data_IF_016533576459
#
_entry.id   IF_016533576459
#
_cell.length_a   1.000
_cell.length_b   1.000
_cell.length_c   1.000
_cell.angle_alpha   90.00
_cell.angle_beta   90.00
_cell.angle_gamma   90.00
#
_symmetry.space_group_name_H-M   'P 1'
#
loop_
_entity.id
_entity.type
_entity.pdbx_description
1 polymer ?
#
# COMPACT_ATOMS: atom_id res chain seq x y z
N UNK A 1 86.41 9.92 37.38
CA UNK A 1 85.22 9.39 38.14
C UNK A 1 84.67 10.12 37.95
N UNK A 2 84.39 10.40 36.60
CA UNK A 2 83.12 11.31 35.89
C UNK A 2 82.65 11.03 34.27
N UNK A 3 83.22 9.82 33.88
CA UNK A 3 82.09 9.04 32.61
C UNK A 3 81.16 8.18 32.67
N UNK A 4 80.48 7.58 34.27
CA UNK A 4 79.65 6.64 33.78
C UNK A 4 78.26 7.26 34.18
N UNK A 5 78.02 8.06 34.47
CA UNK A 5 76.78 9.15 34.90
C UNK A 5 75.94 10.01 33.26
N UNK A 6 77.07 10.03 32.53
CA UNK A 6 76.45 10.50 31.41
C UNK A 6 75.67 9.32 30.50
N UNK A 7 75.87 7.83 30.35
CA UNK A 7 75.20 6.90 29.89
C UNK A 7 73.98 6.66 30.00
N UNK A 8 73.96 7.11 31.67
CA UNK A 8 72.08 6.35 32.39
C UNK A 8 71.42 7.79 32.03
N UNK A 9 71.65 8.75 31.88
CA UNK A 9 70.44 9.48 31.94
C UNK A 9 70.18 9.85 29.95
N UNK A 10 71.08 9.34 29.08
CA UNK A 10 70.72 9.61 27.38
C UNK A 10 69.82 8.36 27.65
N UNK A 11 70.32 7.25 28.33
CA UNK A 11 69.33 5.95 28.25
C UNK A 11 68.12 5.96 28.95
N UNK A 12 67.58 6.77 29.99
CA UNK A 12 66.22 7.16 30.15
C UNK A 12 65.58 7.71 30.04
N UNK A 13 66.24 9.08 28.46
CA UNK A 13 65.45 10.03 27.46
C UNK A 13 65.22 9.22 26.58
N UNK A 14 65.59 8.29 25.89
CA UNK A 14 64.74 7.22 24.82
C UNK A 14 63.71 6.45 25.38
N UNK A 15 63.18 6.25 26.49
CA UNK A 15 62.46 5.04 26.56
C UNK A 15 60.78 5.94 26.72
N UNK A 16 60.85 7.27 26.79
CA UNK A 16 59.40 8.04 26.90
C UNK A 16 59.23 8.07 25.36
N UNK A 17 59.63 7.64 24.67
CA UNK A 17 59.07 8.22 23.13
C UNK A 17 58.22 6.93 22.40
N UNK A 18 57.72 5.91 23.39
CA UNK A 18 57.34 4.97 22.94
C UNK A 18 55.79 4.41 22.90
N UNK A 19 55.09 5.75 23.88
CA UNK A 19 53.90 5.72 24.04
C UNK A 19 53.14 6.95 23.30
N UNK A 20 53.22 6.54 21.82
CA UNK A 20 52.12 7.14 20.48
C UNK A 20 50.90 6.43 20.68
N UNK A 21 50.14 6.99 21.68
CA UNK A 21 48.62 6.68 21.68
C UNK A 21 48.15 6.21 20.02
N UNK A 22 47.76 5.38 20.31
CA UNK A 22 46.97 4.73 18.77
C UNK A 22 46.00 6.10 18.61
N UNK A 23 45.87 6.84 16.88
CA UNK A 23 44.92 7.52 16.65
C UNK A 23 43.58 6.88 16.42
N UNK A 24 42.63 7.65 17.25
CA UNK A 24 40.96 6.94 17.11
C UNK A 24 41.16 6.33 15.68
N UNK A 25 40.62 5.25 15.57
CA UNK A 25 39.88 4.85 14.34
C UNK A 25 38.57 4.29 14.78
N UNK A 26 38.11 5.12 13.33
CA UNK A 26 37.05 4.49 13.02
C UNK A 26 36.43 2.78 12.72
N UNK A 27 35.91 1.81 13.25
CA UNK A 27 35.71 0.47 12.49
C UNK A 27 34.30 0.16 12.13
N UNK A 28 34.03 -0.73 11.46
CA UNK A 28 32.95 -1.10 10.74
C UNK A 28 32.70 -2.10 9.89
N UNK A 29 31.74 -2.86 9.61
CA UNK A 29 31.37 -3.76 8.56
C UNK A 29 31.14 -3.11 7.01
N UNK A 30 31.33 -4.26 6.19
CA UNK A 30 30.75 -3.68 4.78
C UNK A 30 29.05 -4.29 4.33
N UNK A 31 28.27 -3.38 4.43
CA UNK A 31 26.91 -3.93 4.30
C UNK A 31 26.46 -3.31 2.90
N UNK A 32 25.61 -3.95 2.57
CA UNK A 32 24.34 -3.43 1.45
C UNK A 32 23.00 -3.19 1.51
N UNK A 33 22.20 -1.94 1.07
CA UNK A 33 20.69 -2.04 1.23
C UNK A 33 20.24 -2.96 1.24
N UNK A 34 19.48 -3.21 1.76
CA UNK A 34 18.01 -4.57 1.94
C UNK A 34 16.84 -3.84 1.21
N UNK A 35 16.39 -4.84 0.71
CA UNK A 35 14.89 -4.69 0.88
C UNK A 35 14.27 -6.04 1.33
N UNK A 36 13.46 -6.38 2.05
CA UNK A 36 12.79 -7.48 2.61
C UNK A 36 11.26 -7.58 1.97
N UNK A 37 10.85 -8.82 1.09
CA UNK A 37 9.74 -9.16 0.44
C UNK A 37 8.71 -9.55 1.70
N UNK A 38 7.93 -9.51 2.70
CA UNK A 38 7.27 -10.00 3.27
C UNK A 38 6.01 -10.92 2.68
N UNK A 39 5.36 -11.57 3.36
CA UNK A 39 4.46 -12.58 2.47
C UNK A 39 3.22 -11.57 2.58
N UNK A 40 2.85 -11.16 1.18
CA UNK A 40 1.47 -10.95 1.61
C UNK A 40 0.12 -11.67 2.15
N UNK A 41 0.28 -12.91 2.13
CA UNK A 41 -1.11 -13.47 2.71
C UNK A 41 -0.23 -14.93 3.40
N UNK A 42 -1.10 -15.70 3.89
CA UNK A 42 -0.36 -16.71 4.67
C UNK A 42 -0.93 -18.13 3.62
N UNK A 43 -0.12 -18.38 2.87
CA UNK A 43 -0.06 -19.04 1.80
C UNK A 43 0.81 -19.99 1.49
N UNK A 44 0.68 -21.13 0.87
CA UNK A 44 1.76 -22.17 0.40
C UNK A 44 2.30 -21.75 -0.25
N UNK A 45 4.31 -21.70 -0.35
CA UNK A 45 4.75 -21.58 -1.79
C UNK A 45 4.75 -22.71 -2.36
N UNK A 46 4.28 -22.76 -3.68
CA UNK A 46 3.87 -23.58 -4.99
C UNK A 46 5.15 -23.32 -5.96
N UNK A 47 5.86 -22.28 -6.02
CA UNK A 47 7.20 -22.25 -6.86
C UNK A 47 8.37 -21.60 -6.56
N UNK A 48 9.49 -21.58 -6.73
CA UNK A 48 11.01 -20.68 -6.37
C UNK A 48 11.38 -20.68 -7.66
N UNK A 49 11.78 -19.19 -8.17
CA UNK A 49 12.31 -19.29 -9.35
C UNK A 49 14.01 -19.19 -9.10
N UNK A 50 14.49 -18.88 -7.73
CA UNK A 50 15.79 -18.22 -8.06
C UNK A 50 16.18 -18.81 -6.57
N UNK A 51 17.83 -18.42 -6.73
CA UNK A 51 18.86 -19.17 -5.58
C UNK A 51 18.93 -18.35 -4.99
N UNK A 52 19.43 -18.20 -3.41
CA UNK A 52 20.18 -17.25 -2.88
C UNK A 52 21.61 -17.21 -3.74
N UNK A 53 22.04 -15.80 -3.27
CA UNK A 53 23.64 -15.39 -4.17
C UNK A 53 23.29 -15.06 -5.62
N UNK A 54 22.26 -15.34 -6.52
CA UNK A 54 21.43 -15.36 -7.73
C UNK A 54 21.47 -13.58 -7.93
N UNK A 55 22.18 -12.77 -8.77
CA UNK A 55 21.42 -11.56 -9.40
C UNK A 55 20.13 -11.59 -10.05
N UNK A 56 19.24 -10.92 -9.90
CA UNK A 56 18.06 -10.78 -10.33
C UNK A 56 18.21 -8.93 -11.27
N UNK A 57 17.65 -8.92 -11.89
CA UNK A 57 16.93 -8.19 -12.53
C UNK A 57 15.62 -6.98 -11.68
N UNK A 58 14.97 -5.87 -11.80
CA UNK A 58 14.00 -5.74 -11.44
C UNK A 58 12.98 -6.19 -12.20
N UNK A 59 11.80 -6.90 -11.48
CA UNK A 59 10.26 -7.51 -12.37
C UNK A 59 10.90 -8.75 -12.16
N UNK A 60 11.90 -9.28 -12.09
CA UNK A 60 12.13 -10.92 -12.33
C UNK A 60 11.24 -11.81 -11.20
N UNK A 61 10.77 -12.79 -11.27
CA UNK A 61 10.15 -13.29 -10.62
C UNK A 61 11.09 -14.36 -9.61
N UNK A 62 10.93 -14.03 -8.15
CA UNK A 62 11.29 -14.70 -7.13
C UNK A 62 10.43 -15.70 -6.76
N UNK A 63 8.97 -16.08 -6.23
CA UNK A 63 8.49 -17.30 -6.07
C UNK A 63 6.86 -16.79 -6.34
N UNK A 64 6.46 -17.54 -6.00
CA UNK A 64 4.83 -17.88 -6.03
C UNK A 64 4.41 -18.68 -5.13
N UNK A 65 3.25 -18.35 -4.25
CA UNK A 65 2.69 -18.28 -3.23
C UNK A 65 1.64 -19.11 -3.88
N UNK A 66 0.44 -20.25 -3.06
CA UNK A 66 -0.84 -20.81 -4.18
C UNK A 66 -1.93 -19.39 -4.22
N UNK A 67 -2.54 -20.00 -5.34
CA UNK A 67 -3.48 -18.86 -6.04
C UNK A 67 -4.98 -19.49 -5.55
N UNK A 68 -5.07 -20.81 -5.21
CA UNK A 68 -6.39 -21.00 -5.44
C UNK A 68 -7.66 -20.29 -4.66
N UNK A 69 -7.25 -19.98 -3.02
CA UNK A 69 -8.13 -19.39 -2.77
C UNK A 69 -8.43 -18.18 -2.85
N UNK A 70 -7.48 -17.33 -3.33
CA UNK A 70 -7.44 -15.59 -3.72
C UNK A 70 -8.25 -15.58 -4.76
N UNK A 71 -8.15 -16.89 -6.14
CA UNK A 71 -8.77 -16.47 -6.99
C UNK A 71 -10.28 -16.68 -6.95
N UNK A 72 -10.72 -18.02 -6.10
CA UNK A 72 -11.98 -18.33 -5.81
C UNK A 72 -12.60 -16.99 -4.92
N UNK A 73 -12.01 -16.63 -4.27
CA UNK A 73 -12.40 -14.96 -3.69
C UNK A 73 -12.40 -14.37 -4.51
N UNK A 74 -11.35 -14.17 -5.54
CA UNK A 74 -12.00 -12.87 -7.03
C UNK A 74 -13.29 -13.19 -7.36
N UNK A 75 -13.36 -14.43 -7.93
CA UNK A 75 -14.62 -14.82 -8.31
C UNK A 75 -15.97 -14.34 -8.00
N UNK A 76 -15.97 -15.25 -6.49
CA UNK A 76 -17.46 -14.57 -5.89
C UNK A 76 -16.88 -13.42 -5.75
N UNK A 77 -16.61 -12.31 -5.76
CA UNK A 77 -15.78 -10.64 -5.30
C UNK A 77 -16.79 -10.05 -7.55
N UNK A 78 -16.45 -10.73 -8.12
CA UNK A 78 -16.94 -10.42 -9.63
C UNK A 78 -18.38 -10.99 -9.57
N UNK A 79 -18.67 -12.32 -8.99
CA UNK A 79 -20.00 -12.69 -8.93
C UNK A 79 -21.07 -11.61 -7.98
N UNK A 80 -20.49 -11.35 -7.21
CA UNK A 80 -21.40 -10.10 -6.40
C UNK A 80 -21.42 -8.02 -7.17
N UNK A 81 -20.68 -8.13 -7.73
CA UNK A 81 -20.15 -7.07 -8.71
C UNK A 81 -21.21 -6.68 -9.37
N UNK A 82 -21.56 -8.52 -10.74
CA UNK A 82 -22.20 -8.79 -11.35
C UNK A 82 -23.73 -8.65 -10.94
N UNK A 83 -23.82 -8.90 -9.65
CA UNK A 83 -25.58 -8.61 -9.00
C UNK A 83 -25.59 -7.30 -8.66
N UNK A 84 -24.60 -6.47 -8.42
CA UNK A 84 -24.87 -4.93 -8.20
C UNK A 84 -25.20 -4.65 -9.94
N UNK A 85 -24.30 -4.76 -10.41
CA UNK A 85 -24.86 -4.12 -11.91
C UNK A 85 -26.34 -4.46 -12.97
N UNK A 86 -26.60 -5.96 -12.46
CA UNK A 86 -28.02 -6.17 -12.84
C UNK A 86 -29.30 -5.42 -11.59
N UNK A 87 -28.85 -5.24 -10.64
CA UNK A 87 -29.99 -4.34 -9.99
C UNK A 87 -29.76 -2.75 -10.16
N UNK A 88 -28.53 -2.32 -10.50
CA UNK A 88 -28.64 -1.09 -10.97
C UNK A 88 -29.36 -1.09 -12.65
N UNK A 89 -29.05 -1.70 -13.53
CA UNK A 89 -29.67 -2.20 -14.33
C UNK A 89 -31.62 -2.19 -14.46
N UNK A 90 -32.17 -2.92 -13.47
CA UNK A 90 -33.12 -2.77 -13.37
C UNK A 90 -33.45 -1.44 -12.86
N UNK A 91 -33.38 -0.85 -12.01
CA UNK A 91 -33.60 0.58 -11.35
C UNK A 91 -33.41 1.66 -12.86
N UNK A 92 -32.38 1.35 -13.59
CA UNK A 92 -32.37 2.19 -15.00
C UNK A 92 -33.37 1.84 -15.86
N UNK A 93 -34.02 0.82 -16.18
CA UNK A 93 -34.90 -0.12 -16.93
C UNK A 93 -36.62 0.44 -16.62
N UNK A 94 -36.52 0.63 -15.20
CA UNK A 94 -37.57 1.03 -14.92
C UNK A 94 -38.97 0.16 -14.85
N UNK A 95 -40.35 0.25 -15.15
CA UNK A 95 -40.86 -0.11 -14.65
C UNK A 95 -41.65 -0.99 -15.82
N UNK A 96 -42.51 -2.54 -16.09
CA UNK A 96 -41.85 -3.02 -17.40
C UNK A 96 -42.91 -2.07 -18.80
N UNK A 97 -43.01 -1.95 -19.48
CA UNK A 97 -43.81 -1.74 -20.77
C UNK A 97 -44.95 -2.24 -20.61
N UNK A 98 -45.53 -3.37 -20.41
CA UNK A 98 -47.02 -3.69 -19.54
C UNK A 98 -47.70 -3.31 -18.88
N UNK A 99 -46.85 -3.31 -17.18
CA UNK A 99 -47.55 -2.45 -16.33
C UNK A 99 -48.05 -1.18 -16.77
N UNK A 100 -46.85 -0.58 -17.71
CA UNK A 100 -47.26 1.06 -17.85
C UNK A 100 -48.66 0.97 -19.01
N UNK A 101 -48.55 -0.13 -20.04
CA UNK A 101 -50.09 -0.20 -21.27
C UNK A 101 -50.95 -0.55 -20.43
N UNK A 102 -50.69 -1.35 -18.86
CA UNK A 102 -52.45 -1.91 -18.00
C UNK A 102 -52.77 -0.42 -17.48
N UNK A 103 -51.90 0.33 -17.12
CA UNK A 103 -52.12 1.28 -16.09
C UNK A 103 -52.44 2.61 -17.31
N UNK A 104 -52.21 2.88 -18.18
CA UNK A 104 -52.83 3.73 -19.08
C UNK A 104 -54.19 3.28 -19.45
N UNK A 105 -54.47 1.95 -20.02
CA UNK A 105 -56.11 1.00 -20.30
C UNK A 105 -57.22 1.72 -18.96
N UNK A 106 -56.49 1.36 -18.11
CA UNK A 106 -57.07 2.05 -16.57
C UNK A 106 -57.75 3.59 -16.76
N UNK A 107 -56.75 4.06 -16.96
CA UNK A 107 -56.84 5.66 -16.91
C UNK A 107 -58.07 5.93 -18.28
N UNK A 108 -57.80 5.32 -19.14
CA UNK A 108 -58.87 5.39 -20.30
C UNK A 108 -59.82 5.50 -19.87
N UNK A 109 -60.14 4.05 -19.14
CA UNK A 109 -61.45 3.29 -18.77
C UNK A 109 -62.08 4.69 -17.43
N UNK A 110 -61.34 4.61 -16.77
CA UNK A 110 -61.62 5.60 -15.82
C UNK A 110 -62.09 6.98 -15.87
N UNK A 111 -61.37 7.51 -17.10
CA UNK A 111 -61.51 9.10 -17.71
C UNK A 111 -62.97 8.91 -19.00
N UNK A 112 -63.52 7.99 -19.21
CA UNK A 112 -64.36 7.58 -19.80
C UNK A 112 -65.92 7.21 -18.71
N UNK A 113 -65.61 6.73 -17.92
CA UNK A 113 -66.66 6.97 -16.66
C UNK A 113 -67.10 8.29 -16.37
N UNK A 114 -65.95 9.17 -15.46
CA UNK A 114 -65.85 9.83 -15.18
C UNK A 114 -66.73 10.98 -16.75
N UNK A 115 -66.40 11.33 -17.65
CA UNK A 115 -66.70 11.60 -18.96
C UNK A 115 -68.60 11.33 -18.84
N UNK A 116 -68.91 10.21 -18.50
CA UNK A 116 -70.28 9.58 -18.93
C UNK A 116 -70.70 9.91 -17.85
N UNK A 117 -70.53 10.18 -16.37
CA UNK A 117 -71.24 10.65 -15.23
C UNK A 117 -71.43 12.26 -15.23
N UNK A 118 -70.22 12.88 -15.81
CA UNK A 118 -70.30 14.48 -15.93
C UNK A 118 -71.34 15.08 -17.07
N UNK A 119 -71.84 13.89 -18.31
CA UNK A 119 -72.85 14.12 -19.05
C UNK A 119 -74.23 13.93 -18.38
N UNK A 120 -73.84 13.29 -17.82
CA UNK A 120 -75.42 12.75 -16.98
C UNK A 120 -75.65 13.24 -16.06
N UNK A 121 -74.76 14.35 -15.12
CA UNK A 121 -75.18 15.37 -14.58
C UNK A 121 -75.70 16.14 -15.33
N UNK A 122 -74.56 16.74 -15.87
CA UNK A 122 -75.05 18.21 -16.56
C UNK A 122 -76.29 18.18 -17.62
N UNK A 123 -76.90 17.40 -17.74
CA UNK A 123 -78.13 16.72 -18.54
C UNK A 123 -79.06 17.17 -17.06
N UNK A 124 -79.39 16.40 -16.28
CA UNK A 124 -80.02 16.90 -15.07
C UNK A 124 -80.00 18.15 -14.46
N UNK A 125 -79.08 19.13 -14.64
CA UNK A 125 -79.02 20.57 -14.05
C UNK A 125 -79.54 20.98 -14.17
N UNK A 126 -79.88 21.24 -15.92
CA UNK A 126 -81.39 22.56 -15.94
C UNK A 126 -82.39 22.00 -15.78
N UNK A 127 -82.71 20.82 -15.64
CA UNK A 127 -84.14 19.88 -15.19
C UNK A 127 -84.49 20.20 -13.39
N UNK A 128 -82.91 20.59 -12.69
CA UNK A 128 -83.34 20.20 -11.59
C UNK A 128 -83.69 21.92 -11.10
N UNK A 129 -82.98 22.98 -12.11
CA UNK A 129 -83.44 24.14 -12.13
C UNK A 129 -85.01 24.77 -12.00
N UNK A 130 -85.38 23.78 -12.92
CA UNK A 130 -86.83 23.56 -13.51
C UNK A 130 -87.57 22.63 -12.36
N UNK A 131 -87.06 22.34 -11.41
CA UNK A 131 -88.01 21.38 -10.25
C UNK A 131 -88.86 20.47 -11.21
N UNK A 132 -88.11 19.60 -12.52
CA UNK A 132 -88.77 18.58 -13.02
C UNK A 132 -87.84 17.21 -12.48
N UNK A 133 -87.13 17.48 -11.39
CA UNK A 133 -86.37 16.22 -11.15
C UNK A 133 -86.21 16.38 -9.77
N UNK A 134 -86.12 15.29 -9.04
CA UNK A 134 -86.14 15.70 -7.54
C UNK A 134 -84.43 15.55 -7.11
N UNK A 135 -84.44 16.71 -5.84
CA UNK A 135 -83.46 17.30 -5.39
C UNK A 135 -82.34 16.11 -5.66
N UNK A 136 -82.66 15.11 -4.77
CA UNK A 136 -81.90 13.79 -4.25
C UNK A 136 -81.22 12.94 -5.37
N UNK A 137 -81.76 13.14 -6.66
CA UNK A 137 -81.20 12.63 -7.83
C UNK A 137 -79.97 13.32 -8.71
N UNK A 138 -80.53 14.65 -8.17
CA UNK A 138 -79.18 15.60 -8.89
C UNK A 138 -78.24 15.34 -7.76
N UNK A 139 -78.51 15.26 -6.51
CA UNK A 139 -77.23 15.03 -5.57
C UNK A 139 -76.54 14.02 -5.87
N UNK A 140 -77.34 13.34 -6.26
CA UNK A 140 -76.81 11.55 -6.28
C UNK A 140 -76.00 11.96 -7.94
N UNK A 141 -75.86 12.36 -8.71
CA UNK A 141 -75.84 12.29 -10.09
C UNK A 141 -74.56 13.15 -10.22
N UNK A 142 -74.62 14.13 -9.01
CA UNK A 142 -73.07 15.45 -8.84
C UNK A 142 -72.43 14.26 -7.94
N UNK A 143 -72.67 13.46 -6.76
CA UNK A 143 -72.02 12.74 -6.20
C UNK A 143 -71.04 11.75 -7.27
N UNK A 144 -71.52 11.24 -8.38
CA UNK A 144 -71.47 10.00 -8.96
C UNK A 144 -70.49 10.78 -9.54
N UNK A 145 -70.70 11.66 -10.15
CA UNK A 145 -69.89 13.01 -11.14
C UNK A 145 -68.22 13.21 -10.50
N UNK A 146 -68.14 13.50 -9.32
CA UNK A 146 -67.17 13.97 -8.43
C UNK A 146 -66.66 12.24 -8.34
N UNK A 147 -66.61 11.53 -7.69
CA UNK A 147 -66.46 10.24 -7.47
C UNK A 147 -65.54 9.46 -8.57
N UNK A 148 -66.56 9.78 -10.00
CA UNK A 148 -65.79 9.44 -10.94
C UNK A 148 -64.56 10.00 -11.60
N UNK A 149 -64.47 11.32 -11.43
CA UNK A 149 -63.80 12.15 -11.60
C UNK A 149 -62.45 12.23 -10.71
N UNK A 150 -62.91 12.00 -9.27
CA UNK A 150 -61.69 11.61 -8.43
C UNK A 150 -60.86 10.06 -8.42
N UNK A 151 -61.71 9.05 -9.52
CA UNK A 151 -61.18 7.70 -9.82
C UNK A 151 -60.14 8.10 -10.75
N UNK A 152 -60.77 9.39 -11.69
CA UNK A 152 -59.61 9.31 -12.60
C UNK A 152 -58.61 9.69 -12.51
N UNK A 153 -58.60 10.74 -11.53
CA UNK A 153 -57.20 10.91 -11.24
C UNK A 153 -56.28 10.41 -10.27
N UNK A 154 -56.94 9.49 -9.27
CA UNK A 154 -56.08 8.19 -8.85
C UNK A 154 -55.34 7.51 -10.20
N UNK A 155 -56.30 6.86 -11.38
CA UNK A 155 -55.34 6.29 -12.30
C UNK A 155 -54.43 7.24 -13.00
N UNK A 156 -54.57 8.44 -13.26
CA UNK A 156 -53.36 9.21 -13.63
C UNK A 156 -52.37 9.14 -12.93
N UNK A 157 -52.40 9.70 -11.89
CA UNK A 157 -51.78 9.57 -10.76
C UNK A 157 -50.69 8.18 -10.67
N UNK A 158 -51.45 7.15 -10.44
CA UNK A 158 -50.71 5.79 -10.37
C UNK A 158 -49.82 5.44 -11.81
N UNK A 159 -50.44 6.25 -13.42
CA UNK A 159 -49.67 6.19 -14.60
C UNK A 159 -48.70 6.90 -14.70
N UNK A 160 -48.56 7.96 -13.82
CA UNK A 160 -47.56 8.95 -13.60
C UNK A 160 -46.27 8.42 -12.81
N UNK A 161 -46.42 8.22 -11.70
CA UNK A 161 -45.81 7.35 -10.75
C UNK A 161 -44.90 6.16 -11.10
N UNK A 162 -45.45 5.25 -12.83
CA UNK A 162 -44.96 4.31 -13.09
C UNK A 162 -43.65 5.03 -14.44
N UNK A 163 -44.69 6.19 -14.75
CA UNK A 163 -43.98 7.04 -16.00
C UNK A 163 -42.73 7.82 -15.31
N UNK A 164 -43.05 7.90 -14.17
CA UNK A 164 -41.40 8.85 -13.44
C UNK A 164 -40.40 7.45 -13.12
N UNK A 165 -41.01 6.34 -12.32
CA UNK A 165 -40.13 5.48 -12.57
C UNK A 165 -39.35 5.06 -11.33
N UNK A 166 -38.15 4.77 -11.01
CA UNK A 166 -37.20 4.78 -10.06
C UNK A 166 -36.76 5.86 -9.65
N UNK A 167 -36.58 6.49 -8.59
CA UNK A 167 -36.45 7.85 -8.06
C UNK A 167 -34.70 8.01 -7.38
N UNK A 168 -34.29 9.39 -8.10
CA UNK A 168 -32.97 9.62 -8.26
C UNK A 168 -32.48 8.53 -6.53
N UNK A 169 -33.03 9.39 -5.25
CA UNK A 169 -31.55 8.56 -4.76
C UNK A 169 -31.88 6.80 -4.73
N UNK A 170 -32.88 6.42 -5.25
CA UNK A 170 -32.27 4.75 -5.67
C UNK A 170 -31.42 4.41 -6.23
N UNK A 171 -31.42 5.03 -7.56
CA UNK A 171 -30.21 4.95 -8.62
C UNK A 171 -29.11 5.25 -8.03
N UNK A 172 -29.10 6.30 -7.55
CA UNK A 172 -27.60 6.78 -6.77
C UNK A 172 -27.27 5.88 -5.99
N UNK A 173 -28.27 5.02 -4.71
CA UNK A 173 -27.90 3.84 -4.11
C UNK A 173 -27.18 2.49 -4.89
N UNK A 174 -28.07 2.48 -6.29
CA UNK A 174 -27.63 1.50 -6.60
C UNK A 174 -26.44 1.68 -7.45
N UNK A 175 -25.76 2.97 -7.87
CA UNK A 175 -24.49 3.17 -8.04
C UNK A 175 -23.77 3.11 -6.87
N UNK A 176 -23.83 3.60 -5.83
CA UNK A 176 -23.12 3.43 -4.73
C UNK A 176 -22.38 2.04 -4.50
N UNK A 177 -23.51 1.20 -4.26
CA UNK A 177 -23.27 -0.15 -4.32
C UNK A 177 -22.60 -0.81 -5.30
N UNK A 178 -22.76 -0.71 -6.48
CA UNK A 178 -21.74 -1.12 -7.74
C UNK A 178 -20.60 -0.62 -7.45
N UNK A 179 -20.02 0.51 -6.89
CA UNK A 179 -18.93 0.93 -6.98
C UNK A 179 -17.99 0.79 -6.05
N UNK A 180 -18.98 0.10 -4.73
CA UNK A 180 -18.13 -0.73 -3.79
C UNK A 180 -17.75 -1.64 -4.03
N UNK A 181 -18.69 -2.49 -4.63
CA UNK A 181 -18.47 -3.80 -5.43
C UNK A 181 -17.50 -4.02 -6.35
N UNK A 182 -17.24 -3.01 -7.02
CA UNK A 182 -16.32 -3.10 -7.74
C UNK A 182 -14.66 -2.78 -6.98
N UNK A 183 -14.75 -1.86 -5.84
CA UNK A 183 -14.03 -1.37 -5.00
C UNK A 183 -13.18 -2.82 -4.84
N UNK A 184 -13.96 -3.57 -4.01
CA UNK A 184 -13.71 -5.20 -3.23
C UNK A 184 -12.74 -6.07 -4.71
N UNK A 185 -13.35 -6.33 -5.97
CA UNK A 185 -12.80 -6.85 -6.89
C UNK A 185 -11.51 -6.39 -6.97
N UNK A 186 -11.50 -5.01 -7.19
CA UNK A 186 -10.38 -4.39 -7.26
C UNK A 186 -8.93 -4.52 -6.18
N UNK A 187 -9.44 -4.51 -5.03
CA UNK A 187 -8.61 -4.84 -3.77
C UNK A 187 -8.20 -6.45 -3.79
N UNK A 188 -8.79 -7.21 -4.62
CA UNK A 188 -8.68 -8.51 -4.31
C UNK A 188 -7.82 -8.75 -5.28
N UNK A 189 -7.85 -8.39 -6.20
CA UNK A 189 -7.23 -8.55 -7.98
C UNK A 189 -5.64 -8.18 -7.49
N UNK A 190 -5.42 -6.84 -6.53
CA UNK A 190 -4.27 -6.40 -6.38
C UNK A 190 -3.69 -7.86 -5.35
N UNK A 191 -4.60 -8.10 -4.21
CA UNK A 191 -3.61 -9.13 -3.15
C UNK A 191 -2.99 -10.13 -4.13
N UNK A 192 -4.38 -11.00 -5.02
CA UNK A 192 -3.88 -11.76 -5.80
C UNK A 192 -2.57 -11.69 -6.79
N UNK A 193 -2.22 -10.43 -7.22
CA UNK A 193 -1.40 -9.94 -8.25
C UNK A 193 0.26 -10.13 -7.22
N UNK A 194 0.16 -9.76 -5.85
CA UNK A 194 1.13 -9.94 -5.02
C UNK A 194 1.61 -11.55 -3.97
N UNK A 195 0.64 -12.23 -4.65
CA UNK A 195 1.38 -13.39 -4.28
C UNK A 195 2.15 -14.19 -5.32
N UNK A 196 2.43 -13.44 -6.62
CA UNK A 196 3.86 -13.65 -7.48
C UNK A 196 4.64 -12.63 -7.05
N UNK A 197 5.59 -13.04 -6.24
CA UNK A 197 6.67 -12.32 -5.46
C UNK A 197 7.73 -11.87 -6.98
N UNK A 198 7.77 -10.77 -7.07
CA UNK A 198 8.86 -9.96 -8.14
C UNK A 198 9.68 -9.14 -7.34
N UNK A 199 10.90 -9.08 -7.96
CA UNK A 199 12.61 -8.01 -7.22
C UNK A 199 11.74 -6.67 -7.44
N UNK A 200 11.43 -6.13 -6.59
CA UNK A 200 11.26 -5.00 -6.91
C UNK A 200 12.50 -3.86 -7.42
N UNK A 201 13.25 -4.21 -7.53
CA UNK A 201 14.63 -3.24 -7.92
C UNK A 201 15.89 -5.05 -8.09
N UNK A 202 16.56 -4.44 -8.96
CA UNK A 202 17.60 -5.07 -9.22
C UNK A 202 18.85 -5.63 -8.31
N UNK A 203 19.03 -6.79 -8.07
CA UNK A 203 20.13 -7.08 -7.23
C UNK A 203 20.25 -8.43 -6.55
N UNK A 204 20.66 -8.88 -5.86
CA UNK A 204 21.54 -10.01 -5.32
C UNK A 204 20.40 -10.94 -4.22
N UNK A 205 19.93 -12.07 -4.52
CA UNK A 205 19.05 -12.13 -3.53
C UNK A 205 20.00 -13.21 -2.08
N UNK A 206 20.14 -12.12 -1.50
CA UNK A 206 20.63 -12.26 0.23
C UNK A 206 20.12 -14.01 0.62
N UNK A 207 18.99 -14.19 1.37
CA UNK A 207 18.22 -15.18 1.67
C UNK A 207 16.85 -15.43 1.30
N UNK A 208 16.70 -16.69 1.56
CA UNK A 208 15.17 -17.73 0.98
C UNK A 208 14.93 -18.50 2.65
N UNK A 209 14.56 -17.44 3.32
CA UNK A 209 14.47 -18.25 5.09
C UNK A 209 12.82 -19.46 4.86
N UNK A 210 12.50 -19.51 4.14
CA UNK A 210 11.37 -20.60 3.54
C UNK A 210 11.75 -21.49 2.23
N UNK A 211 11.26 -22.71 2.26
CA UNK A 211 11.47 -23.80 1.16
C UNK A 211 10.36 -24.06 0.60
N UNK A 212 10.14 -24.60 -0.97
CA UNK A 212 9.24 -25.01 -1.13
C UNK A 212 8.00 -26.10 -0.56
N UNK A 213 6.72 -25.59 -0.60
CA UNK A 213 6.07 -26.56 0.43
C UNK A 213 5.42 -25.67 1.81
N UNK A 214 5.77 -24.62 2.08
CA UNK A 214 6.17 -23.84 3.48
C UNK A 214 5.21 -23.07 3.42
N UNK A 215 4.35 -22.43 4.48
CA UNK A 215 3.08 -22.03 4.54
C UNK A 215 3.53 -20.73 5.92
N UNK A 216 4.29 -19.71 4.82
CA UNK A 216 4.56 -18.28 6.16
C UNK A 216 3.65 -17.36 6.60
N UNK A 217 3.62 -16.89 7.76
CA UNK A 217 2.50 -16.35 8.13
C UNK A 217 2.95 -15.16 7.62
N UNK A 218 1.67 -14.66 7.34
CA UNK A 218 1.06 -13.03 6.59
C UNK A 218 2.49 -11.93 7.55
N UNK A 219 3.42 -10.95 6.45
CA UNK A 219 4.23 -10.31 7.01
C UNK A 219 5.70 -10.69 6.88
N UNK A 220 5.48 -12.51 7.35
CA UNK A 220 7.01 -12.94 7.16
C UNK A 220 7.70 -12.71 6.36
N UNK A 221 9.11 -12.72 6.43
CA UNK A 221 10.39 -12.50 5.56
C UNK A 221 10.64 -13.28 4.25
N UNK A 222 9.66 -13.37 3.11
CA UNK A 222 10.31 -14.31 2.09
C UNK A 222 11.40 -14.67 1.35
N UNK A 223 12.15 -13.35 1.13
CA UNK A 223 12.74 -12.92 0.45
C UNK A 223 13.69 -12.03 0.91
N UNK A 224 15.10 -11.84 1.36
CA UNK A 224 15.84 -10.68 1.25
C UNK A 224 16.90 -10.46 0.15
N UNK A 225 16.75 -9.14 -0.29
CA UNK A 225 17.78 -8.55 -1.58
C UNK A 225 18.49 -7.63 -1.18
N UNK A 226 20.17 -7.90 -1.74
CA UNK A 226 20.77 -6.71 -1.74
C UNK A 226 20.71 -5.92 -2.60
N UNK A 227 20.46 -4.73 -2.57
CA UNK A 227 20.18 -3.88 -3.89
C UNK A 227 21.30 -2.62 -3.81
N UNK A 228 21.35 -2.12 -5.11
CA UNK A 228 22.15 -0.96 -5.46
C UNK A 228 23.19 -1.11 -6.16
N UNK A 229 24.57 -0.18 -6.62
CA UNK A 229 25.22 -0.76 -7.62
C UNK A 229 26.33 -1.08 -6.95
N UNK A 230 26.96 -0.82 -5.46
CA UNK A 230 27.62 -1.17 -4.44
C UNK A 230 27.29 -0.90 -2.88
N UNK A 231 27.82 -1.29 -2.44
CA UNK A 231 27.92 -1.64 -1.12
C UNK A 231 28.81 -0.87 -0.22
N UNK A 232 28.19 -0.37 0.76
CA UNK A 232 28.87 0.86 1.68
C UNK A 232 29.08 0.13 3.05
N UNK A 233 30.10 1.39 3.76
CA UNK A 233 30.89 0.76 4.91
C UNK A 233 30.15 1.58 6.29
N UNK A 234 29.38 0.84 7.00
CA UNK A 234 28.93 1.35 8.41
C UNK A 234 29.72 1.41 9.43
N UNK A 235 30.11 1.99 9.70
CA UNK A 235 30.88 2.30 10.95
C UNK A 235 30.88 3.12 11.94
N UNK A 236 31.72 2.85 13.17
CA UNK A 236 31.20 3.65 14.18
C UNK A 236 32.36 4.51 14.68
N UNK A 237 32.20 5.86 14.15
CA UNK A 237 32.73 7.25 14.15
C UNK A 237 33.43 7.78 16.08
N UNK A 238 34.03 7.32 16.60
CA UNK A 238 34.64 8.12 17.97
C UNK A 238 34.23 9.27 17.82
N UNK A 239 34.11 10.16 18.75
CA UNK A 239 33.61 11.36 19.16
C UNK A 239 34.73 12.55 18.78
N UNK A 240 35.88 12.26 18.77
CA UNK A 240 36.98 13.09 18.34
C UNK A 240 36.87 13.23 16.82
N UNK A 241 36.71 11.90 15.99
CA UNK A 241 36.70 12.05 14.36
C UNK A 241 34.93 12.57 14.01
N UNK A 242 33.82 12.40 14.99
CA UNK A 242 32.78 13.07 14.99
C UNK A 242 32.93 14.82 14.22
N UNK A 243 33.36 15.40 15.49
CA UNK A 243 33.24 16.77 15.08
C UNK A 243 33.86 17.16 14.18
N UNK A 244 34.89 16.66 13.20
CA UNK A 244 35.79 16.93 12.44
C UNK A 244 35.02 16.80 11.16
N UNK A 245 34.60 15.34 10.36
CA UNK A 245 33.83 14.70 9.65
C UNK A 245 32.16 15.44 9.41
N UNK A 246 31.78 15.56 8.25
CA UNK A 246 30.49 15.96 7.81
C UNK A 246 30.01 15.22 6.73
N UNK A 247 28.67 15.24 6.54
CA UNK A 247 28.16 14.13 5.64
C UNK A 247 28.49 14.88 4.09
N UNK A 248 29.38 14.26 3.19
CA UNK A 248 29.78 14.57 1.88
C UNK A 248 31.21 14.06 1.77
N UNK A 249 32.10 14.74 3.23
CA UNK A 249 33.32 14.43 3.13
C UNK A 249 33.82 13.16 2.09
N UNK A 250 34.94 13.01 1.75
CA UNK A 250 35.40 12.34 1.32
C UNK A 250 36.73 11.38 2.28
N UNK A 251 36.53 10.08 2.02
CA UNK A 251 37.51 9.21 2.92
C UNK A 251 37.56 7.77 2.40
N UNK A 252 38.71 7.29 2.99
CA UNK A 252 39.57 6.36 2.50
C UNK A 252 38.78 4.70 3.41
N UNK A 253 38.65 3.72 2.88
CA UNK A 253 38.47 2.78 3.59
C UNK A 253 39.10 1.46 3.09
N UNK A 254 39.66 1.35 4.22
CA UNK A 254 40.29 -0.12 3.96
C UNK A 254 39.89 -1.87 4.60
N UNK A 255 39.45 -2.71 4.24
CA UNK A 255 39.65 -3.81 4.60
C UNK A 255 40.38 -4.36 5.90
N UNK A 256 39.94 -5.04 7.02
CA UNK A 256 40.77 -5.74 7.53
C UNK A 256 41.50 -7.20 7.11
N UNK A 257 42.39 -7.85 7.83
CA UNK A 257 42.76 -9.24 7.22
C UNK A 257 44.03 -9.03 6.47
N UNK A 258 43.94 -10.17 5.73
CA UNK A 258 45.55 -10.35 4.43
C UNK A 258 44.93 -9.66 3.54
N UNK A 259 43.67 -9.18 2.77
CA UNK A 259 43.99 -8.43 1.74
C UNK A 259 43.82 -6.69 2.00
N UNK A 260 44.39 -6.44 3.17
CA UNK A 260 45.12 -4.84 3.79
C UNK A 260 45.75 -4.09 3.13
N UNK A 261 46.18 -4.07 2.16
CA UNK A 261 46.53 -3.21 0.87
C UNK A 261 45.81 -2.53 0.59
N UNK A 262 44.54 -2.95 0.19
CA UNK A 262 43.68 -2.57 -1.16
C UNK A 262 42.89 -1.13 -0.23
N UNK A 263 42.81 0.01 -0.66
CA UNK A 263 41.92 0.93 -0.27
C UNK A 263 40.87 1.40 -1.45
N UNK A 264 39.76 2.02 -0.40
CA UNK A 264 38.25 2.23 -1.19
C UNK A 264 37.99 3.92 -0.92
N UNK A 265 37.97 4.85 -2.04
CA UNK A 265 37.76 5.48 -1.90
C UNK A 265 36.05 5.66 -1.68
N UNK A 266 35.56 6.38 -0.41
CA UNK A 266 34.35 6.01 0.15
C UNK A 266 33.82 8.13 0.32
N UNK A 267 32.17 8.00 0.19
CA UNK A 267 32.26 9.38 0.99
C UNK A 267 30.86 9.20 1.71
N UNK A 268 30.96 10.02 3.12
CA UNK A 268 29.76 9.60 3.93
C UNK A 268 28.53 10.51 3.66
N UNK A 269 27.29 9.39 3.41
CA UNK A 269 26.12 9.37 2.84
C UNK A 269 25.60 9.79 4.33
N UNK A 270 25.85 9.24 5.69
CA UNK A 270 24.74 9.70 6.46
C UNK A 270 26.17 9.46 7.83
N UNK A 271 25.23 10.82 8.63
CA UNK A 271 25.65 10.18 9.98
C UNK A 271 24.85 10.84 11.30
N UNK A 272 24.39 9.57 11.95
CA UNK A 272 23.35 9.81 13.16
C UNK A 272 24.17 10.70 14.40
N UNK A 273 22.79 11.52 14.64
CA UNK A 273 23.15 12.65 15.77
C UNK A 273 23.38 11.78 17.16
N UNK A 274 22.35 10.59 17.52
CA UNK A 274 22.74 10.21 18.61
C UNK A 274 23.75 9.06 18.74
N UNK A 275 24.20 9.21 19.76
CA UNK A 275 25.39 8.33 20.18
C UNK A 275 25.05 7.22 20.19
N UNK A 276 26.15 5.94 20.08
CA UNK A 276 25.44 4.77 20.57
C UNK A 276 26.71 3.91 21.11
N UNK A 277 26.71 3.13 21.53
CA UNK A 277 28.06 2.09 22.35
C UNK A 277 28.09 1.81 21.61
N UNK A 278 29.49 1.38 21.05
CA UNK A 278 30.04 0.11 20.66
C UNK A 278 29.85 -1.28 20.88
N UNK A 279 29.42 -1.60 20.12
CA UNK A 279 29.33 -3.17 20.36
C UNK A 279 30.46 -4.40 19.75
N UNK A 280 31.42 -3.79 19.82
CA UNK A 280 32.78 -4.25 20.31
C UNK A 280 33.45 -4.21 21.36
N UNK A 281 33.03 -5.53 21.94
CA UNK A 281 33.78 -5.27 23.55
C UNK A 281 35.52 -4.80 23.38
N UNK A 282 35.30 -3.99 23.57
CA UNK A 282 37.06 -3.58 23.84
C UNK A 282 37.90 -4.38 24.68
N UNK A 283 38.98 -5.57 24.69
CA UNK A 283 39.76 -5.78 25.86
C UNK A 283 40.76 -5.49 26.57
N UNK A 284 40.86 -3.81 26.79
CA UNK A 284 40.85 -3.14 27.64
C UNK A 284 40.05 -1.90 27.98
N UNK A 285 39.27 -1.61 29.52
CA UNK A 285 38.87 -0.94 30.16
C UNK A 285 38.61 0.56 29.55
N UNK A 286 39.66 1.09 28.71
CA UNK A 286 39.63 2.76 28.60
C UNK A 286 38.76 3.00 27.16
N UNK A 287 38.59 1.82 26.74
CA UNK A 287 37.81 1.54 25.35
C UNK A 287 36.08 1.38 25.10
N UNK A 288 35.77 0.86 26.51
CA UNK A 288 34.64 0.61 26.89
C UNK A 288 33.77 1.39 26.99
N UNK A 289 34.17 2.97 27.45
CA UNK A 289 32.98 4.09 27.75
C UNK A 289 32.89 4.96 26.58
N UNK A 290 33.76 4.69 25.46
CA UNK A 290 33.30 6.00 24.27
C UNK A 290 32.45 6.10 23.64
N UNK A 291 31.38 6.99 23.97
CA UNK A 291 30.52 7.20 23.06
C UNK A 291 31.13 7.37 21.28
N UNK A 292 30.23 6.60 20.66
CA UNK A 292 30.46 6.50 18.98
C UNK A 292 29.14 6.75 18.44
N UNK A 293 29.54 7.81 17.13
CA UNK A 293 28.02 7.87 15.99
C UNK A 293 28.24 7.19 15.07
N UNK A 294 26.86 5.86 14.84
CA UNK A 294 26.79 5.38 13.49
C UNK A 294 27.17 6.05 12.32
N UNK A 295 27.63 6.00 11.60
CA UNK A 295 28.02 6.70 10.05
C UNK A 295 28.12 5.95 8.70
N UNK A 296 27.59 6.02 7.81
CA UNK A 296 27.57 5.31 6.07
C UNK A 296 28.47 6.10 5.39
N UNK A 297 29.17 5.04 4.83
CA UNK A 297 30.12 5.42 3.65
C UNK A 297 30.05 5.06 2.64
N UNK A 298 29.54 5.64 1.42
CA UNK A 298 29.08 4.92 0.00
C UNK A 298 30.15 4.50 0.12
N UNK A 299 30.51 3.48 -1.40
CA UNK A 299 31.87 3.14 -1.95
C UNK A 299 31.80 2.87 -3.43
N UNK A 300 32.47 2.90 -4.15
CA UNK A 300 32.47 3.05 -5.91
C UNK A 300 32.25 1.49 -6.00
N UNK A 301 31.77 1.17 -7.53
CA UNK A 301 32.06 -0.02 -8.36
C UNK A 301 32.49 -0.64 -8.16
N UNK A 302 33.45 -0.85 -7.48
CA UNK A 302 35.02 -1.48 -7.64
C UNK A 302 34.85 -2.15 -6.21
N UNK A 303 34.04 -1.69 -5.18
CA UNK A 303 33.79 -2.47 -4.05
C UNK A 303 32.79 -3.47 -4.15
N UNK A 304 32.23 -3.71 -5.46
CA UNK A 304 30.77 -4.76 -5.47
C UNK A 304 30.92 -6.64 -4.86
N UNK A 305 32.24 -6.64 -5.28
CA UNK A 305 32.48 -7.73 -5.20
C UNK A 305 33.19 -7.93 -3.87
N UNK A 306 33.15 -7.50 -3.42
CA UNK A 306 33.96 -7.51 -1.36
C UNK A 306 32.63 -8.11 -1.06
N UNK A 307 32.73 -9.39 -0.06
CA UNK A 307 31.86 -10.04 1.01
C UNK A 307 31.30 -8.81 1.67
N UNK A 308 30.04 -9.37 1.89
CA UNK A 308 29.05 -8.76 2.91
C UNK A 308 29.92 -9.32 4.61
N UNK A 309 30.01 -8.39 5.07
CA UNK A 309 30.16 -7.95 6.55
C UNK A 309 31.39 -8.14 7.19
N UNK A 310 32.38 -8.18 5.78
CA UNK A 310 33.65 -7.77 6.18
C UNK A 310 34.14 -6.66 6.96
N UNK A 311 35.27 -7.08 7.96
CA UNK A 311 35.46 -6.17 9.14
C UNK A 311 36.68 -4.86 8.11
N UNK A 312 36.00 -3.69 8.90
CA UNK A 312 36.89 -2.58 7.78
C UNK A 312 37.40 -1.54 9.06
N UNK A 313 38.51 -0.66 8.07
CA UNK A 313 38.57 0.41 8.91
C UNK A 313 38.37 2.02 8.31
N UNK A 314 38.62 2.88 9.03
CA UNK A 314 38.55 4.14 8.02
C UNK A 314 40.09 4.92 8.46
N UNK A 315 40.42 5.48 7.10
CA UNK A 315 42.27 5.75 7.34
C UNK A 315 41.49 7.06 7.00
N UNK A 316 41.76 8.21 8.37
CA UNK A 316 42.12 9.71 7.95
C UNK A 316 42.92 10.00 8.00
N UNK A 317 42.72 10.72 6.66
CA UNK A 317 44.39 11.59 5.94
C UNK A 317 44.53 12.65 6.91
N UNK A 318 43.73 13.24 8.12
CA UNK A 318 44.66 14.27 8.74
C UNK A 318 44.32 15.59 7.80
N UNK A 319 44.02 15.59 6.94
CA UNK A 319 43.86 16.63 6.17
C UNK A 319 42.42 17.72 6.20
N UNK A 320 42.82 18.36 7.77
CA UNK A 320 41.90 19.64 8.18
C UNK A 320 42.57 20.38 9.20
#
# INVERSE_FOLDING_TARGET
>A
MNKRRGFLVIGMLLSLAACRGQAPQALGTLEWDRVTLPAPASERIVRIDVREGQQVAAGAPLMQLELTYAQSQLAALQGQAAQSTAALSELHNGPRSEDIAQARAALVAAQAQARQAQVYYARLQPLGTRQLVAASELDRARAAAQSAQADAGRADAALAELLHGSRIEQVAQGEAALASAQANVSAQAVLLGKLALVAPRAGRVDSLPYKLGDQPAQGAPLAVLLVGEAPYARVYLPQALRNRLQVGDALQVQLQGDAATQVYPGRIRMIRSEPVFTPYFALTGQDAERLSYLAEISLGKEAATLPVGAPLKVLDDGRR
#
